data_IF_875722225258
#
_entry.id   IF_875722225258
#
_cell.length_a   1.000
_cell.length_b   1.000
_cell.length_c   1.000
_cell.angle_alpha   90.00
_cell.angle_beta   90.00
_cell.angle_gamma   90.00
#
_symmetry.space_group_name_H-M   'P 1'
#
loop_
_entity.id
_entity.type
_entity.pdbx_description
1 polymer ?
#
# COMPACT_ATOMS: atom_id res chain seq x y z
N UNK A 1 -21.20 16.21 -15.64
CA UNK A 1 -20.92 14.83 -15.76
C UNK A 1 -19.97 14.41 -14.60
N UNK A 2 -19.82 14.11 -13.33
CA UNK A 2 -19.12 14.09 -12.12
C UNK A 2 -18.24 12.67 -12.93
N UNK A 3 -17.08 12.73 -13.37
CA UNK A 3 -16.22 12.36 -13.64
C UNK A 3 -15.81 11.64 -12.01
N UNK A 4 -16.00 10.19 -11.58
CA UNK A 4 -15.74 9.51 -10.81
C UNK A 4 -14.48 9.28 -10.96
N UNK A 5 -13.92 10.37 -10.01
CA UNK A 5 -12.26 9.82 -9.85
C UNK A 5 -12.15 8.60 -9.56
N UNK A 6 -11.11 7.78 -10.20
CA UNK A 6 -10.75 6.66 -9.87
C UNK A 6 -10.32 6.60 -8.38
N UNK A 7 -10.75 5.37 -7.95
CA UNK A 7 -9.82 5.54 -6.40
C UNK A 7 -8.20 5.34 -6.56
N UNK A 8 -8.19 6.51 -5.76
CA UNK A 8 -6.25 6.66 -6.11
C UNK A 8 -6.16 5.65 -5.07
N UNK A 9 -4.82 4.54 -5.18
CA UNK A 9 -3.72 4.33 -4.56
C UNK A 9 -2.78 4.76 -3.91
N UNK A 10 -2.54 4.70 -2.71
CA UNK A 10 -1.82 5.25 -2.15
C UNK A 10 -0.33 4.81 -1.05
N UNK A 11 0.97 5.09 -1.41
CA UNK A 11 1.43 4.54 -0.30
C UNK A 11 2.12 5.69 0.76
N UNK A 12 1.67 5.39 2.20
CA UNK A 12 1.58 6.30 3.43
C UNK A 12 2.99 5.75 3.85
N UNK A 13 3.81 6.44 4.72
CA UNK A 13 4.55 6.46 5.67
C UNK A 13 4.51 5.98 7.05
N UNK A 14 5.49 5.27 8.14
CA UNK A 14 4.79 5.11 9.38
C UNK A 14 3.59 6.53 10.14
N UNK A 15 3.96 7.99 9.92
CA UNK A 15 2.96 8.87 10.43
C UNK A 15 1.64 8.74 9.65
N UNK A 16 1.50 8.34 8.66
CA UNK A 16 -0.03 7.96 7.71
C UNK A 16 0.27 9.23 6.44
N UNK A 17 1.16 9.97 6.24
CA UNK A 17 1.35 11.47 5.44
C UNK A 17 1.60 10.41 3.98
N UNK A 18 0.96 10.63 2.92
CA UNK A 18 0.93 9.64 1.34
C UNK A 18 2.12 10.35 1.25
N UNK A 19 2.90 9.35 0.32
CA UNK A 19 4.22 9.47 -0.21
C UNK A 19 4.09 9.63 -1.73
N UNK A 20 3.35 8.88 -2.30
CA UNK A 20 3.06 8.95 -3.31
C UNK A 20 1.95 8.07 -4.12
N UNK A 21 1.33 8.49 -5.20
CA UNK A 21 -0.69 7.89 -5.53
C UNK A 21 -0.01 7.39 -6.95
N UNK A 22 -1.02 5.88 -6.88
CA UNK A 22 -0.75 5.46 -7.95
C UNK A 22 -2.27 5.49 -8.60
N UNK A 23 -2.44 4.85 -10.22
CA UNK A 23 -3.24 4.75 -10.81
C UNK A 23 -4.36 3.11 -10.63
N UNK A 24 -3.14 2.10 -10.01
CA UNK A 24 -3.60 0.83 -9.99
C UNK A 24 -2.51 0.28 -8.90
N UNK A 25 -3.40 -0.68 -8.17
CA UNK A 25 -3.11 -1.49 -6.88
C UNK A 25 -1.54 -1.87 -6.88
N UNK A 26 -1.37 -2.69 -8.14
CA UNK A 26 0.29 -3.21 -8.50
C UNK A 26 1.09 -2.17 -8.76
N UNK A 27 0.90 -0.88 -9.24
CA UNK A 27 2.05 -0.25 -8.56
C UNK A 27 2.70 0.26 -7.65
N UNK A 28 0.61 0.75 -7.22
CA UNK A 28 1.35 0.91 -5.85
C UNK A 28 2.16 -0.68 -4.42
N UNK A 29 1.39 -1.58 -4.99
CA UNK A 29 2.75 -2.33 -4.43
C UNK A 29 3.94 -2.83 -4.61
N UNK A 30 4.02 -2.50 -5.96
CA UNK A 30 5.74 -2.51 -6.39
C UNK A 30 6.33 -1.37 -5.97
N UNK A 31 5.78 -0.04 -5.73
CA UNK A 31 6.64 0.50 -5.04
C UNK A 31 6.51 0.78 -3.79
N UNK A 32 5.25 -0.19 -2.78
CA UNK A 32 5.66 0.23 -1.16
C UNK A 32 6.55 -0.95 -1.32
N UNK A 33 6.86 -2.23 -1.72
CA UNK A 33 7.91 -3.09 -1.66
C UNK A 33 9.48 -2.57 -2.05
N UNK A 34 9.61 -1.74 -2.92
CA UNK A 34 10.71 -0.91 -3.51
C UNK A 34 11.10 0.31 -2.12
N UNK A 35 10.23 0.70 -1.99
CA UNK A 35 10.22 1.80 -0.80
C UNK A 35 10.66 1.01 0.54
N UNK A 36 10.02 0.09 0.89
CA UNK A 36 10.41 -0.73 1.98
C UNK A 36 11.55 -1.68 2.08
N UNK A 37 12.42 -1.98 0.91
CA UNK A 37 13.69 -2.94 0.82
C UNK A 37 14.82 -1.64 0.31
N UNK A 38 14.57 -0.31 0.14
CA UNK A 38 15.25 0.43 0.20
C UNK A 38 15.60 1.49 1.31
N UNK A 39 14.42 1.86 2.25
CA UNK A 39 14.75 2.64 3.38
C UNK A 39 14.40 1.90 4.37
N UNK A 40 14.53 0.44 4.53
CA UNK A 40 14.33 -0.07 5.32
C UNK A 40 13.39 0.22 6.50
N UNK A 41 12.28 0.93 5.77
CA UNK A 41 11.10 1.52 6.49
C UNK A 41 9.36 0.18 5.85
N UNK A 42 8.66 0.46 7.03
CA UNK A 42 7.64 -0.22 6.43
C UNK A 42 6.16 1.04 5.98
N UNK A 43 5.68 0.49 4.77
CA UNK A 43 4.83 1.73 4.46
C UNK A 43 3.10 0.81 4.80
N UNK A 44 2.44 1.99 4.62
CA UNK A 44 0.81 1.27 4.22
C UNK A 44 0.63 1.53 2.71
N UNK A 45 -0.49 0.48 1.71
CA UNK A 45 -1.47 1.09 0.69
C UNK A 45 -2.53 1.43 1.08
N UNK A 46 -3.16 2.54 0.68
CA UNK A 46 -4.20 2.95 0.97
C UNK A 46 -5.12 3.33 -0.69
N UNK A 47 -6.81 2.80 -0.30
CA UNK A 47 -7.52 2.90 -1.34
C UNK A 47 -8.09 4.63 -0.97
N UNK A 48 -7.92 5.53 -1.17
CA UNK A 48 -8.57 6.64 -0.24
C UNK A 48 -8.42 6.78 0.91
N UNK A 49 -9.15 6.48 1.93
CA UNK A 49 -9.01 6.74 3.50
C UNK A 49 -9.10 5.07 3.99
N UNK A 50 -8.98 4.12 2.88
CA UNK A 50 -8.95 2.69 3.46
C UNK A 50 -7.50 1.70 3.37
N UNK A 51 -6.78 1.33 4.27
CA UNK A 51 -5.95 0.78 4.06
C UNK A 51 -6.40 -0.71 3.46
N UNK A 52 -5.52 -1.16 2.31
CA UNK A 52 -5.90 -2.33 2.01
C UNK A 52 -4.35 -3.42 2.02
N UNK A 53 -3.25 -2.73 2.36
CA UNK A 53 -2.14 -3.86 2.78
C UNK A 53 -1.06 -2.86 3.42
N UNK A 54 -0.09 -3.49 3.64
CA UNK A 54 1.49 -2.76 3.68
C UNK A 54 2.58 -3.74 3.42
N UNK A 55 3.88 -2.92 3.00
CA UNK A 55 4.77 -3.52 2.75
C UNK A 55 5.83 -3.36 4.31
N UNK A 56 6.28 -4.45 5.08
CA UNK A 56 6.97 -4.43 6.20
C UNK A 56 8.50 -5.27 5.19
N UNK A 57 10.06 -4.77 5.69
CA UNK A 57 10.67 -5.27 5.66
C UNK A 57 10.85 -6.02 6.82
N UNK A 58 11.66 -7.64 6.56
CA UNK A 58 11.77 -8.58 7.38
C UNK A 58 12.99 -8.28 8.17
N UNK A 59 13.49 -9.02 9.21
CA UNK A 59 15.05 -9.00 9.17
C UNK A 59 16.09 -9.54 8.54
N UNK A 60 15.91 -9.82 7.39
CA UNK A 60 16.75 -10.70 6.77
C UNK A 60 16.88 -10.00 5.33
N UNK A 61 16.60 -8.58 4.89
CA UNK A 61 16.02 -7.73 4.43
C UNK A 61 15.10 -8.14 3.03
N UNK A 62 14.24 -9.23 3.66
CA UNK A 62 12.95 -9.44 2.56
C UNK A 62 11.81 -8.45 2.65
N UNK A 63 11.17 -7.94 1.75
CA UNK A 63 10.03 -7.64 2.27
C UNK A 63 8.87 -8.55 2.07
N UNK A 64 7.62 -8.65 3.53
CA UNK A 64 6.43 -9.04 3.02
C UNK A 64 5.27 -8.04 3.10
N UNK A 65 4.74 -8.97 1.63
CA UNK A 65 3.68 -7.34 1.35
C UNK A 65 2.48 -7.92 1.76
N UNK A 66 1.82 -7.57 3.14
CA UNK A 66 0.73 -8.13 4.13
C UNK A 66 -0.05 -7.60 3.02
N UNK A 67 -1.21 -8.37 2.19
CA UNK A 67 -2.55 -8.50 1.82
C UNK A 67 -3.11 -7.93 2.56
N UNK A 68 -4.16 -6.70 3.14
CA UNK A 68 -5.00 -7.02 4.39
C UNK A 68 -6.25 -7.81 4.09
N UNK A 69 -6.21 -8.80 4.17
CA UNK A 69 -7.14 -10.06 3.92
C UNK A 69 -7.67 -9.85 5.34
N UNK A 70 -8.64 -8.76 5.42
CA UNK A 70 -9.99 -9.00 5.77
C UNK A 70 -10.77 -10.22 4.82
N UNK A 71 -10.50 -11.24 4.71
CA UNK A 71 -11.38 -11.95 3.52
C UNK A 71 -12.94 -11.19 3.80
N UNK A 72 -13.76 -10.78 2.53
CA UNK A 72 -14.83 -10.86 2.94
C UNK A 72 -16.02 -12.25 2.78
N UNK A 73 -15.59 -12.86 3.79
CA UNK A 73 -15.50 -14.00 3.97
C UNK A 73 -17.47 -13.60 3.51
N UNK A 74 -18.00 -14.00 2.21
CA UNK A 74 -19.02 -14.35 1.94
C UNK A 74 -19.84 -15.59 2.62
N UNK A 75 -20.45 -15.24 3.25
CA UNK A 75 -21.89 -16.09 3.87
C UNK A 75 -22.85 -16.33 2.65
#
# INVERSE_FOLDING_TARGET
MTGRKRPSYGICDSKGRVIERYSTRYFAEQAAITWATCKRASVTIRLGRRIIGAARPDGNGRVCLDEGHMKELAL
#
